data_IF_846095591272
#
_entry.id   IF_846095591272
#
_cell.length_a   1.000
_cell.length_b   1.000
_cell.length_c   1.000
_cell.angle_alpha   90.00
_cell.angle_beta   90.00
_cell.angle_gamma   90.00
#
_symmetry.space_group_name_H-M   'P 1'
#
loop_
_entity.id
_entity.type
_entity.pdbx_description
1 polymer ?
#
# COMPACT_ATOMS: atom_id res chain seq x y z
N UNK A 1 3.64 -10.12 -2.94
CA UNK A 1 3.93 -9.01 -2.75
C UNK A 1 4.38 -7.73 -3.50
N UNK A 2 3.95 -7.12 -4.49
CA UNK A 2 4.61 -6.60 -5.90
C UNK A 2 4.41 -5.10 -5.75
N UNK A 3 4.91 -4.60 -6.72
CA UNK A 3 4.65 -2.83 -6.63
C UNK A 3 4.15 -3.32 -8.55
N UNK A 4 3.76 -1.88 -9.32
CA UNK A 4 3.86 -1.41 -10.25
C UNK A 4 4.42 -1.10 -11.40
N UNK A 5 4.75 -0.86 -12.15
CA UNK A 5 5.56 -0.10 -13.43
C UNK A 5 5.33 1.44 -13.31
N UNK A 6 4.05 1.02 -13.53
CA UNK A 6 2.80 2.29 -13.61
C UNK A 6 1.95 2.88 -12.73
N UNK A 7 1.69 1.75 -11.79
CA UNK A 7 0.81 2.07 -10.80
C UNK A 7 0.87 2.53 -9.41
N UNK A 8 2.26 2.35 -9.14
CA UNK A 8 3.06 2.74 -7.72
C UNK A 8 2.55 1.06 -7.25
N UNK A 9 2.30 1.36 -6.20
CA UNK A 9 2.00 0.12 -5.27
C UNK A 9 0.42 -0.06 -5.23
N UNK A 10 -0.36 -0.97 -5.03
CA UNK A 10 -2.29 -1.21 -4.84
C UNK A 10 -2.71 -2.39 -4.25
N UNK A 11 -1.83 -2.85 -3.66
CA UNK A 11 -2.04 -4.24 -2.90
C UNK A 11 -3.27 -4.71 -2.70
N UNK A 12 -4.19 -4.41 -1.36
CA UNK A 12 -4.84 -4.70 -0.75
C UNK A 12 -6.17 -4.25 -1.81
N UNK A 13 -6.11 -2.97 -1.46
CA UNK A 13 -6.72 -1.92 -2.66
C UNK A 13 -7.36 -2.56 -3.85
N UNK A 14 -6.44 -2.70 -4.57
CA UNK A 14 -7.22 -3.19 -6.17
C UNK A 14 -7.38 -4.90 -6.01
N UNK A 15 -7.43 -5.22 -5.01
CA UNK A 15 -8.22 -6.94 -5.36
C UNK A 15 -9.44 -6.43 -5.56
N UNK A 16 -10.35 -5.00 -5.24
CA UNK A 16 -11.69 -4.89 -5.05
C UNK A 16 -11.95 -3.82 -6.92
N UNK A 17 -10.96 -4.19 -7.85
CA UNK A 17 -11.04 -4.07 -9.42
C UNK A 17 -11.80 -4.89 -10.04
N UNK A 18 -12.04 -6.14 -9.17
CA UNK A 18 -13.36 -6.90 -9.65
C UNK A 18 -14.25 -6.59 -9.20
N UNK A 19 -14.81 -5.76 -8.10
CA UNK A 19 -16.23 -5.65 -7.55
C UNK A 19 -17.21 -4.30 -7.97
N UNK A 20 -17.31 -5.33 -9.62
CA UNK A 20 -18.03 -3.99 -10.93
C UNK A 20 -18.39 -4.93 -11.42
N UNK A 21 -19.73 -3.89 -11.78
CA UNK A 21 -20.79 -5.45 -13.11
C UNK A 21 -19.89 -5.05 -15.01
N UNK A 22 -19.40 -4.48 -15.00
CA UNK A 22 -18.61 -4.37 -16.56
C UNK A 22 -17.75 -5.17 -16.59
N UNK A 23 -17.48 -5.26 -18.30
CA UNK A 23 -16.82 -6.51 -18.78
C UNK A 23 -14.78 -6.29 -17.70
N UNK A 24 -14.85 -4.95 -17.91
CA UNK A 24 -12.87 -4.44 -17.41
C UNK A 24 -13.07 -3.51 -16.86
N UNK A 25 -12.27 -3.73 -15.77
CA UNK A 25 -11.76 -2.83 -14.72
C UNK A 25 -11.17 -1.43 -15.85
N UNK A 26 -10.97 -1.69 -16.96
CA UNK A 26 -10.12 -0.64 -17.44
C UNK A 26 -10.34 0.79 -17.36
N UNK A 27 -11.43 0.89 -17.12
CA UNK A 27 -12.55 2.62 -16.43
C UNK A 27 -12.00 2.86 -15.11
N UNK A 28 -11.41 2.50 -14.45
CA UNK A 28 -10.98 2.52 -13.08
C UNK A 28 -9.32 2.90 -13.03
N UNK A 29 -8.39 2.19 -14.35
CA UNK A 29 -7.40 2.90 -14.27
C UNK A 29 -6.62 3.99 -14.35
N UNK A 30 -7.24 4.85 -15.36
CA UNK A 30 -6.65 6.33 -14.92
C UNK A 30 -6.87 7.28 -13.76
N UNK A 31 -7.46 6.71 -12.44
CA UNK A 31 -7.33 7.08 -11.37
C UNK A 31 -6.27 5.86 -10.74
N UNK A 32 -5.25 5.18 -10.93
CA UNK A 32 -4.12 5.34 -10.50
C UNK A 32 -2.93 6.01 -10.25
N UNK A 33 -1.77 5.81 -10.07
CA UNK A 33 -1.18 6.18 -10.51
C UNK A 33 -0.15 5.87 -11.81
N UNK A 34 -0.16 7.04 -12.71
CA UNK A 34 0.42 6.86 -13.78
C UNK A 34 1.44 7.90 -14.45
N UNK A 35 2.26 7.38 -15.81
CA UNK A 35 2.71 8.63 -16.50
C UNK A 35 2.16 10.10 -16.59
N UNK A 36 0.84 10.07 -16.62
CA UNK A 36 0.08 11.33 -16.34
C UNK A 36 0.13 11.75 -15.17
N UNK A 37 -0.17 11.15 -13.77
CA UNK A 37 -0.63 11.38 -12.39
C UNK A 37 0.57 11.29 -11.89
N UNK A 38 1.77 11.64 -11.87
CA UNK A 38 3.19 11.90 -11.00
C UNK A 38 3.01 12.31 -9.78
N UNK A 39 3.84 11.53 -8.58
CA UNK A 39 3.40 12.50 -7.43
C UNK A 39 2.80 12.51 -7.18
N UNK A 40 2.17 13.09 -5.72
CA UNK A 40 1.35 13.11 -5.31
C UNK A 40 -0.06 14.51 -5.42
N UNK A 41 -0.91 14.55 -4.67
CA UNK A 41 -1.86 15.19 -4.87
C UNK A 41 -2.86 14.98 -6.19
N UNK A 42 -2.68 13.52 -6.99
CA UNK A 42 -3.61 13.40 -8.14
C UNK A 42 -5.09 12.86 -7.24
N UNK A 43 -6.13 12.37 -7.63
CA UNK A 43 -6.91 11.43 -7.60
C UNK A 43 -6.77 10.42 -7.56
N UNK A 44 -7.25 9.44 -6.84
CA UNK A 44 -6.47 7.88 -6.35
C UNK A 44 -7.68 7.03 -6.18
N UNK A 45 -8.10 6.58 -6.89
CA UNK A 45 -9.57 5.88 -7.21
C UNK A 45 -9.62 4.10 -6.03
N UNK A 46 -7.95 3.71 -5.54
CA UNK A 46 -7.77 3.14 -4.44
C UNK A 46 -8.82 4.01 -3.34
N UNK A 47 -8.55 5.10 -2.99
CA UNK A 47 -9.46 5.97 -1.87
C UNK A 47 -10.26 5.21 -2.27
N UNK A 48 -11.23 5.58 -3.15
CA UNK A 48 -12.73 5.17 -3.26
C UNK A 48 -12.95 3.60 -2.83
N UNK A 49 -12.09 2.54 -3.54
CA UNK A 49 -12.46 1.63 -3.17
C UNK A 49 -12.09 0.66 -1.64
N UNK A 50 -11.10 1.46 -0.95
CA UNK A 50 -11.22 1.28 0.55
C UNK A 50 -11.91 2.40 1.70
N UNK A 51 -12.93 3.64 0.80
CA UNK A 51 -13.90 3.96 1.90
C UNK A 51 -15.03 4.08 1.52
N UNK A 52 -15.34 2.90 0.47
CA UNK A 52 -16.80 2.68 -0.06
C UNK A 52 -17.29 1.70 0.85
N UNK A 53 -18.61 1.55 1.24
CA UNK A 53 -19.53 0.77 2.06
C UNK A 53 -19.39 -0.84 1.10
N UNK A 54 -19.40 -1.14 0.55
CA UNK A 54 -19.49 -2.63 0.07
C UNK A 54 -18.42 -2.97 -0.35
N UNK A 55 -17.34 -2.04 -0.08
CA UNK A 55 -16.00 -2.89 -0.69
C UNK A 55 -15.19 -2.64 0.92
N UNK A 56 -14.49 -1.68 1.31
CA UNK A 56 -13.68 -1.24 2.51
C UNK A 56 -14.65 -1.63 3.73
N UNK A 57 -15.39 -0.93 3.87
CA UNK A 57 -16.16 -1.23 4.86
C UNK A 57 -16.54 -2.78 5.11
N UNK A 58 -16.62 -3.65 4.53
CA UNK A 58 -16.77 -5.27 4.95
C UNK A 58 -15.68 -6.13 4.77
N UNK A 59 -14.56 -5.27 5.14
CA UNK A 59 -13.11 -6.26 5.34
C UNK A 59 -13.07 -5.91 6.87
N UNK A 60 -13.25 -7.10 7.31
CA UNK A 60 -12.82 -7.11 8.77
C UNK A 60 -11.00 -7.36 9.38
N UNK A 61 -10.55 -8.26 8.18
CA UNK A 61 -8.86 -8.86 8.71
C UNK A 61 -8.43 -8.43 7.13
N UNK A 62 -7.26 -8.13 7.15
CA UNK A 62 -6.30 -7.74 5.99
C UNK A 62 -5.20 -8.98 6.16
N UNK A 63 -5.18 -9.45 4.84
CA UNK A 63 -3.94 -10.75 4.50
C UNK A 63 -3.08 -10.49 3.79
N UNK A 64 -2.18 -9.99 3.55
CA UNK A 64 -1.03 -9.58 2.45
C UNK A 64 -0.54 -11.07 2.47
N UNK A 65 0.32 -12.13 1.13
CA UNK A 65 0.62 -12.74 0.52
C UNK A 65 2.05 -12.22 0.31
N UNK A 66 2.76 -12.77 0.80
CA UNK A 66 4.72 -11.95 0.93
C UNK A 66 5.34 -13.46 1.00
N UNK A 67 5.12 -14.39 0.64
CA UNK A 67 5.70 -15.63 0.31
C UNK A 67 6.71 -15.14 -0.81
N UNK A 68 6.19 -14.94 -1.61
CA UNK A 68 7.00 -14.49 -2.43
C UNK A 68 6.90 -12.69 -2.75
N UNK A 69 8.17 -12.02 -3.52
CA UNK A 69 7.49 -10.35 -3.66
C UNK A 69 7.99 -10.75 -5.26
N UNK A 70 8.10 -9.41 -5.91
CA UNK A 70 8.25 -9.22 -7.47
C UNK A 70 8.45 -7.58 -8.01
N UNK A 71 9.04 -7.66 -9.05
CA UNK A 71 9.62 -5.98 -8.88
C UNK A 71 8.71 -5.39 -9.50
N UNK A 72 7.16 -6.40 -10.43
CA UNK A 72 6.55 -5.60 -11.18
C UNK A 72 5.49 -6.81 -11.44
N UNK A 73 4.18 -5.99 -11.52
CA UNK A 73 2.98 -6.41 -12.10
C UNK A 73 2.83 -8.08 -12.57
N UNK A 74 4.07 -8.00 -13.81
CA UNK A 74 4.14 -9.26 -14.76
C UNK A 74 5.75 -9.69 -14.42
N UNK A 75 6.55 -9.22 -13.53
CA UNK A 75 7.58 -9.69 -12.91
C UNK A 75 7.34 -10.78 -12.28
N UNK A 76 8.89 -11.77 -12.49
CA UNK A 76 8.78 -12.95 -11.56
C UNK A 76 9.58 -12.81 -10.60
N UNK A 77 9.44 -14.01 -9.73
CA UNK A 77 9.44 -13.72 -8.24
C UNK A 77 10.94 -13.52 -7.95
N UNK A 78 11.58 -12.69 -6.93
CA UNK A 78 12.57 -12.22 -6.62
C UNK A 78 12.83 -12.70 -5.06
N UNK A 79 13.95 -12.72 -4.37
CA UNK A 79 14.68 -13.18 -3.53
C UNK A 79 14.98 -11.81 -2.72
N UNK A 80 15.04 -11.02 -1.74
CA UNK A 80 15.11 -10.13 -0.75
C UNK A 80 16.72 -10.05 -0.39
N UNK A 81 17.11 -9.35 -0.68
CA UNK A 81 18.20 -9.11 0.02
C UNK A 81 18.78 -8.65 1.53
N UNK A 82 17.54 -7.67 1.64
CA UNK A 82 17.54 -7.01 2.87
C UNK A 82 17.10 -8.00 4.10
N UNK A 83 18.24 -7.78 5.28
CA UNK A 83 18.07 -8.45 6.66
C UNK A 83 16.49 -8.29 7.32
N UNK A 84 15.74 -9.48 7.54
CA UNK A 84 16.39 -10.87 7.56
C UNK A 84 16.89 -11.96 6.77
N UNK A 85 16.00 -11.33 5.52
CA UNK A 85 16.03 -12.37 4.85
C UNK A 85 17.17 -12.93 3.94
N UNK A 86 18.02 -11.84 3.45
CA UNK A 86 19.36 -12.64 3.25
C UNK A 86 19.76 -13.40 2.30
N UNK A 87 19.32 -12.33 0.51
CA UNK A 87 19.18 -13.18 -0.07
C UNK A 87 18.48 -14.76 0.07
N UNK A 88 17.00 -14.81 0.34
CA UNK A 88 16.41 -15.23 0.26
C UNK A 88 14.39 -15.28 0.37
N UNK A 89 13.64 -16.20 -0.26
CA UNK A 89 12.81 -15.69 -0.34
C UNK A 89 12.02 -14.70 0.85
N UNK A 90 11.32 -13.72 0.61
CA UNK A 90 10.23 -13.07 1.26
C UNK A 90 9.41 -14.07 2.76
N UNK A 91 9.43 -15.51 2.66
CA UNK A 91 8.62 -15.82 3.32
C UNK A 91 7.87 -15.66 3.93
N UNK A 92 6.77 -14.57 3.55
CA UNK A 92 5.84 -13.70 4.67
C UNK A 92 4.40 -13.43 4.70
N UNK A 93 4.09 -13.67 6.18
CA UNK A 93 2.83 -13.36 5.62
C UNK A 93 2.47 -11.97 6.51
N UNK A 94 1.55 -11.42 6.29
CA UNK A 94 1.44 -9.82 6.83
C UNK A 94 -0.32 -9.96 7.60
N UNK A 95 -0.36 -9.39 8.55
CA UNK A 95 -1.83 -9.56 9.23
C UNK A 95 -2.28 -8.23 9.33
N UNK A 96 -3.66 -7.64 9.19
CA UNK A 96 -3.66 -6.54 9.57
C UNK A 96 -5.42 -6.01 9.88
N UNK A 97 -5.59 -5.53 10.89
CA UNK A 97 -7.17 -4.65 10.85
C UNK A 97 -7.55 -3.66 10.42
N UNK A 98 -6.32 -2.90 10.32
CA UNK A 98 -6.03 -1.84 9.71
C UNK A 98 -5.79 -1.79 8.17
N UNK A 99 -6.33 -1.13 6.97
CA UNK A 99 -6.20 -1.52 5.67
C UNK A 99 -4.93 -0.40 5.32
N UNK A 100 -4.79 0.54 5.59
CA UNK A 100 -4.36 1.76 5.78
C UNK A 100 -2.44 1.06 5.45
N UNK A 101 -2.25 0.33 7.22
CA UNK A 101 -1.50 -0.06 8.00
C UNK A 101 -0.54 -1.20 6.83
N UNK A 102 -1.39 -2.26 6.62
CA UNK A 102 -1.16 -2.74 5.94
C UNK A 102 0.33 -3.29 4.95
N UNK A 103 -0.85 -1.44 4.15
CA UNK A 103 0.17 -2.03 2.89
C UNK A 103 1.02 -0.59 3.17
N UNK A 104 0.79 0.22 3.94
CA UNK A 104 2.57 1.01 4.50
C UNK A 104 3.45 0.40 4.80
N UNK A 105 3.74 -0.85 5.73
CA UNK A 105 4.37 -1.82 5.60
C UNK A 105 4.71 -2.22 4.60
N UNK A 106 4.07 -3.12 3.75
CA UNK A 106 4.16 -3.75 2.75
C UNK A 106 5.12 -2.78 1.82
N UNK A 107 4.64 -1.35 1.43
CA UNK A 107 5.58 -0.37 0.65
C UNK A 107 7.08 -0.28 1.35
N UNK A 108 6.98 0.18 3.02
CA UNK A 108 8.27 0.04 3.42
C UNK A 108 9.36 -1.11 3.08
N UNK A 109 8.61 -2.44 3.22
CA UNK A 109 9.59 -3.67 2.56
C UNK A 109 9.99 -3.14 1.24
N UNK A 110 9.06 -3.01 0.27
CA UNK A 110 9.26 -2.81 -1.14
C UNK A 110 9.98 -2.13 -1.23
N UNK A 111 10.26 -0.34 -1.33
CA UNK A 111 10.55 0.40 -1.21
C UNK A 111 12.34 0.59 -0.82
N UNK A 112 12.38 -0.72 0.38
CA UNK A 112 13.43 -0.71 1.47
C UNK A 112 14.18 -1.99 0.22
N UNK A 113 13.92 -2.79 0.16
CA UNK A 113 14.09 -3.82 -1.07
C UNK A 113 15.03 -3.37 -2.16
N UNK A 114 14.38 -2.59 -2.86
CA UNK A 114 14.10 -2.00 -4.36
C UNK A 114 15.41 -0.89 -4.38
N UNK A 115 16.05 -0.41 -3.09
CA UNK A 115 16.88 0.72 -2.58
C UNK A 115 18.19 -0.11 -3.11
N UNK A 116 18.33 -1.37 -2.83
CA UNK A 116 19.78 -2.13 -2.77
C UNK A 116 20.52 -2.10 -4.02
N UNK A 117 21.39 -1.18 -4.25
CA UNK A 117 22.43 -1.30 -5.43
C UNK A 117 21.91 -2.26 -6.62
N UNK A 118 22.59 -3.41 -5.94
CA UNK A 118 22.50 -4.83 -6.76
C UNK A 118 21.16 -4.82 -7.32
N UNK A 119 19.99 -4.32 -6.49
CA UNK A 119 18.63 -4.96 -7.28
C UNK A 119 17.51 -4.08 -7.12
N UNK A 120 18.44 -2.90 -7.76
CA UNK A 120 17.57 -1.49 -7.45
C UNK A 120 16.23 -0.86 -8.90
N UNK A 121 15.03 -0.94 -8.24
CA UNK A 121 13.86 -0.63 -9.14
C UNK A 121 13.28 0.61 -9.17
N UNK A 122 13.76 1.35 -10.49
CA UNK A 122 13.25 2.70 -9.97
C UNK A 122 11.79 3.24 -9.56
N UNK A 123 11.06 2.55 -10.39
CA UNK A 123 9.65 2.84 -10.44
C UNK A 123 8.69 2.54 -8.91
N UNK A 124 9.64 1.76 -8.14
CA UNK A 124 9.06 1.95 -6.69
C UNK A 124 9.49 3.16 -5.76
N UNK A 125 10.71 3.59 -5.83
CA UNK A 125 11.38 4.78 -5.39
C UNK A 125 10.79 6.36 -5.87
N UNK A 126 9.66 6.15 -7.01
CA UNK A 126 8.85 7.83 -7.79
C UNK A 126 8.34 8.12 -6.73
N UNK A 127 8.18 8.98 -6.49
CA UNK A 127 7.47 10.07 -6.13
C UNK A 127 5.62 9.67 -6.21
N UNK A 128 5.37 9.34 -5.45
CA UNK A 128 3.55 9.10 -5.40
C UNK A 128 3.34 7.87 -5.60
N UNK A 129 4.04 6.85 -4.79
CA UNK A 129 3.99 5.58 -5.65
C UNK A 129 2.94 4.81 -4.35
N UNK A 130 2.64 5.62 -3.46
CA UNK A 130 2.21 5.91 -2.03
C UNK A 130 0.72 7.01 -1.87
N UNK A 131 0.64 7.31 -2.89
CA UNK A 131 0.01 8.58 -3.22
C UNK A 131 -1.68 8.32 -2.30
N UNK A 132 -2.01 7.31 -2.52
CA UNK A 132 -3.30 6.92 -2.22
C UNK A 132 -3.38 6.08 -0.42
N UNK A 133 -2.28 6.18 -0.29
CA UNK A 133 -1.72 5.79 1.08
C UNK A 133 -2.14 7.28 2.27
N UNK A 134 -1.40 7.73 1.86
CA UNK A 134 -1.29 9.63 2.13
C UNK A 134 -3.00 10.25 2.11
N UNK A 135 -3.46 9.96 0.81
CA UNK A 135 -5.06 10.46 1.32
C UNK A 135 -5.88 9.67 1.77
N UNK A 136 -5.53 8.27 2.31
CA UNK A 136 -6.89 7.55 2.87
C UNK A 136 -6.74 7.89 4.29
N UNK A 137 -4.92 7.69 4.69
CA UNK A 137 -4.59 8.08 6.04
C UNK A 137 -5.24 9.79 6.40
N UNK A 138 -4.91 10.68 5.78
CA UNK A 138 -5.53 11.91 6.40
C UNK A 138 -6.15 12.73 5.36
N UNK A 139 -7.26 13.32 4.96
CA UNK A 139 -7.96 13.82 4.09
C UNK A 139 -7.44 15.40 4.06
N UNK A 140 -6.33 15.87 4.82
CA UNK A 140 -5.34 16.83 4.40
C UNK A 140 -4.86 16.61 3.21
N UNK A 141 -4.63 16.00 2.88
CA UNK A 141 -3.80 15.08 1.36
C UNK A 141 -4.62 15.17 0.56
N UNK A 142 -5.97 15.13 0.40
CA UNK A 142 -7.17 15.52 -0.56
C UNK A 142 -6.34 16.36 -1.66
N UNK A 143 -6.77 15.83 -2.80
CA UNK A 143 -6.50 17.00 -4.04
C UNK A 143 -6.99 18.29 -4.04
N UNK A 144 -6.89 19.53 -4.43
CA UNK A 144 -7.50 20.38 -4.52
C UNK A 144 -8.98 20.02 -5.37
N UNK A 145 -10.06 20.43 -4.71
CA UNK A 145 -11.35 20.04 -5.88
C UNK A 145 -11.93 18.61 -5.41
N UNK A 146 -11.22 17.71 -5.56
CA UNK A 146 -11.53 16.37 -4.83
C UNK A 146 -12.15 16.06 -3.34
N UNK A 147 -13.28 15.27 -3.25
CA UNK A 147 -14.32 14.91 -2.30
C UNK A 147 -14.20 13.38 -2.15
N UNK A 148 -13.86 12.52 -1.69
CA UNK A 148 -13.63 11.18 -2.17
C UNK A 148 -15.22 10.83 -1.05
N UNK A 149 -16.08 10.79 -1.79
CA UNK A 149 -17.26 10.73 -1.35
C UNK A 149 -18.14 9.21 -2.34
N UNK A 150 -17.56 7.74 -2.38
CA UNK A 150 -17.84 6.57 -3.01
C UNK A 150 -19.41 6.15 -3.10
N UNK A 151 -19.71 6.30 -2.14
CA UNK A 151 -20.96 5.92 -1.85
C UNK A 151 -22.32 6.51 -2.42
N UNK A 152 -21.93 7.14 -3.08
CA UNK A 152 -23.38 7.66 -4.12
C UNK A 152 -24.18 8.61 -3.18
N UNK A 153 -23.79 9.09 -1.99
CA UNK A 153 -24.90 9.94 -1.35
C UNK A 153 -24.07 11.13 -1.02
N UNK A 154 -23.19 11.55 -1.55
CA UNK A 154 -22.31 12.84 -1.43
C UNK A 154 -21.92 12.75 -0.35
N UNK A 155 -21.58 11.91 0.68
CA UNK A 155 -21.04 12.36 1.82
C UNK A 155 -19.89 11.96 2.03
N UNK A 156 -18.51 12.51 2.27
CA UNK A 156 -17.35 11.98 2.15
C UNK A 156 -16.88 10.85 3.27
N UNK A 157 -15.89 10.11 3.04
CA UNK A 157 -15.33 9.30 3.82
C UNK A 157 -14.79 9.88 4.93
N UNK A 158 -14.77 9.07 6.00
CA UNK A 158 -14.09 9.61 7.63
C UNK A 158 -12.70 10.35 6.97
N UNK A 159 -12.35 11.32 8.03
CA UNK A 159 -10.64 11.99 7.97
C UNK A 159 -9.71 11.17 8.14
N UNK A 160 -10.12 10.04 8.21
CA UNK A 160 -8.82 8.69 8.19
C UNK A 160 -9.49 7.48 8.44
N UNK A 161 -9.14 6.63 7.18
CA UNK A 161 -9.72 4.84 7.30
C UNK A 161 -8.55 4.08 7.56
N UNK A 162 -7.16 4.63 8.34
CA UNK A 162 -6.51 4.07 8.84
C UNK A 162 -4.74 4.88 8.81
N UNK A 163 -3.88 4.56 9.35
CA UNK A 163 -2.67 4.65 9.78
C UNK A 163 -1.61 4.34 8.05
N UNK A 164 -0.95 6.00 7.99
CA UNK A 164 -0.17 5.60 7.23
C UNK A 164 1.43 6.36 7.67
N UNK A 165 2.14 5.87 7.84
CA UNK A 165 3.70 6.20 8.85
C UNK A 165 4.86 5.25 8.18
N UNK A 166 5.99 5.53 8.09
CA UNK A 166 7.09 5.04 7.92
C UNK A 166 7.98 4.54 8.92
N UNK A 167 8.28 3.01 8.44
CA UNK A 167 9.32 2.64 9.94
C UNK A 167 10.88 3.97 9.99
N UNK A 168 11.19 4.55 11.28
CA UNK A 168 12.48 4.68 11.82
C UNK A 168 13.72 4.49 10.35
N UNK A 169 14.18 2.96 10.59
CA UNK A 169 14.95 2.45 9.67
C UNK A 169 15.11 1.21 9.14
N UNK A 170 15.87 0.79 8.13
CA UNK A 170 15.65 -0.52 7.77
C UNK A 170 15.98 -2.20 8.57
N UNK A 171 16.93 -1.10 9.43
CA UNK A 171 17.20 -2.46 10.45
C UNK A 171 16.24 -2.78 11.42
N UNK A 172 16.01 -1.98 12.24
CA UNK A 172 14.98 -2.17 13.20
C UNK A 172 13.49 -2.54 12.82
N UNK A 173 12.77 -1.44 12.08
CA UNK A 173 11.54 -1.30 11.37
C UNK A 173 10.82 -0.74 12.19
N UNK A 174 10.79 0.15 13.04
CA UNK A 174 10.19 0.37 14.20
C UNK A 174 9.35 1.83 13.87
N UNK A 175 7.79 1.28 13.87
CA UNK A 175 7.13 2.29 13.54
C UNK A 175 6.61 3.57 15.38
N UNK A 176 5.39 4.59 15.49
CA UNK A 176 5.60 5.33 15.99
C UNK A 176 4.93 4.19 17.39
N UNK A 177 4.04 3.22 17.62
CA UNK A 177 3.88 2.55 18.30
C UNK A 177 4.81 1.65 19.15
N UNK A 178 5.58 1.75 17.92
CA UNK A 178 6.98 0.47 18.77
C UNK A 178 7.79 1.39 19.21
N UNK A 179 8.13 2.87 19.19
CA UNK A 179 8.70 3.69 19.78
C UNK A 179 8.17 4.67 20.62
N UNK A 180 7.13 4.45 21.14
CA UNK A 180 6.30 5.01 21.87
C UNK A 180 6.41 6.22 22.13
N UNK A 181 5.76 6.80 20.65
CA UNK A 181 6.14 8.39 20.45
C UNK A 181 5.06 8.20 19.47
N UNK A 182 3.52 7.70 19.37
CA UNK A 182 2.26 8.13 18.96
C UNK A 182 1.64 6.59 18.97
N UNK A 183 0.24 6.34 18.66
CA UNK A 183 -0.55 5.70 18.67
C UNK A 183 -0.69 4.52 17.29
N UNK A 184 0.45 5.08 16.25
CA UNK A 184 0.17 4.89 15.34
C UNK A 184 0.89 3.04 14.97
N UNK A 185 1.13 2.91 13.61
CA UNK A 185 2.20 1.29 13.79
C UNK A 185 2.56 0.98 14.72
N UNK A 186 2.04 0.01 15.16
CA UNK A 186 3.27 -1.81 15.72
C UNK A 186 3.35 -2.47 14.71
N UNK A 187 4.50 -2.97 14.12
CA UNK A 187 5.27 -4.02 13.60
C UNK A 187 5.52 -5.18 14.96
N UNK A 188 4.49 -6.04 14.46
CA UNK A 188 5.32 -6.98 15.74
C UNK A 188 5.46 -7.72 14.70
N UNK A 189 6.96 -8.76 15.12
CA UNK A 189 7.36 -9.86 14.16
C UNK A 189 7.24 -11.21 14.93
N UNK A 190 6.56 -11.78 14.49
CA UNK A 190 6.41 -13.39 14.72
C UNK A 190 7.43 -14.22 13.81
N UNK A 191 8.79 -15.09 14.26
CA UNK A 191 9.61 -15.73 13.62
C UNK A 191 9.02 -17.42 13.92
N UNK A 192 9.05 -18.23 13.50
CA UNK A 192 8.98 -19.36 13.58
C UNK A 192 10.17 -19.73 14.93
N UNK A 193 10.14 -20.36 15.78
CA UNK A 193 10.81 -21.49 16.69
C UNK A 193 11.70 -22.23 15.89
N UNK A 194 12.99 -22.20 15.69
CA UNK A 194 13.87 -23.04 15.32
C UNK A 194 13.88 -24.38 15.98
#
# INVERSE_FOLDING_TARGET
MKGHGIAGITLCAKNHFGTQTRRSASHLHPGLKSSNSKGYGYYRVLVDLMGNKFTGDKNLFYILDALWSGTDWNGLPVKFLMPPFNNHWSSSLLLSLDPVAIESVAYDFLRTEFSYPEHTVPHMLESGVDDYLHQTADSGNWPAGIIYAPNGDGIPIPNSLGVHEHWNNPADKQYSKNLGTGEGIELVKIFPHG
#
